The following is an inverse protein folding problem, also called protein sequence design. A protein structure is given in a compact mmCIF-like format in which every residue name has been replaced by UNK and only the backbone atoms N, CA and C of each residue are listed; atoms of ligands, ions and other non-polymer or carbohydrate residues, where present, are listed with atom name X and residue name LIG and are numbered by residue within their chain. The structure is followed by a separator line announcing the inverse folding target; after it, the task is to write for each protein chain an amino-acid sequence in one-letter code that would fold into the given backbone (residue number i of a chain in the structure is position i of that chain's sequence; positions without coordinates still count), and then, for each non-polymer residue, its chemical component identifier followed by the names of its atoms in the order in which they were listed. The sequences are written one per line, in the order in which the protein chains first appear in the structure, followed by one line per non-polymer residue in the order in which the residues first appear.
data_IF_866201395609
#
_entry.id   IF_866201395609
#
_cell.length_a   1.000
_cell.length_b   1.000
_cell.length_c   1.000
_cell.angle_alpha   90.00
_cell.angle_beta   90.00
_cell.angle_gamma   90.00
#
_symmetry.space_group_name_H-M   'P 1'
#
loop_
_entity.id
_entity.type
_entity.pdbx_description
1 polymer ?
#
# COMPACT_ATOMS: atom_id res chain seq x y z
N UNK A 1 -25.35 -4.13 -16.25
CA UNK A 1 -25.70 -5.00 -15.75
C UNK A 1 -25.72 -4.73 -14.34
N UNK A 2 -26.31 -5.49 -13.41
CA UNK A 2 -26.51 -5.39 -12.57
C UNK A 2 -25.05 -5.93 -11.77
N UNK A 3 -24.47 -5.12 -10.88
CA UNK A 3 -23.28 -5.78 -10.24
C UNK A 3 -23.56 -7.40 -8.96
N UNK A 4 -22.93 -7.54 -8.99
CA UNK A 4 -22.44 -9.03 -8.57
C UNK A 4 -21.40 -9.10 -6.98
N UNK A 5 -21.69 -9.32 -6.17
CA UNK A 5 -21.05 -9.27 -4.88
C UNK A 5 -21.25 -10.57 -4.04
N UNK A 6 -19.79 -11.49 -4.28
CA UNK A 6 -19.87 -12.36 -4.07
C UNK A 6 -18.92 -12.19 -2.50
N UNK A 7 -19.59 -13.14 -1.62
CA UNK A 7 -19.15 -12.91 -0.29
C UNK A 7 -19.57 -14.22 0.20
N UNK A 8 -18.75 -14.31 1.43
CA UNK A 8 -18.33 -15.49 2.85
C UNK A 8 -19.30 -15.46 3.43
N UNK A 9 -19.91 -16.63 3.94
CA UNK A 9 -20.73 -16.40 5.63
C UNK A 9 -20.17 -15.73 6.61
N UNK A 10 -21.02 -14.72 7.38
CA UNK A 10 -20.70 -14.05 8.38
C UNK A 10 -19.49 -13.37 8.02
N UNK A 11 -18.75 -12.73 6.82
CA UNK A 11 -18.18 -11.74 6.53
C UNK A 11 -18.42 -10.59 7.15
N UNK A 12 -18.02 -9.79 8.05
CA UNK A 12 -18.15 -8.80 8.59
C UNK A 12 -17.65 -7.56 7.37
N UNK A 13 -16.78 -7.69 6.88
CA UNK A 13 -16.16 -6.72 5.68
C UNK A 13 -17.23 -6.80 4.39
N UNK A 14 -18.02 -7.90 4.05
CA UNK A 14 -18.96 -8.15 2.99
C UNK A 14 -19.79 -7.36 3.42
N UNK A 15 -20.02 -6.95 4.98
CA UNK A 15 -21.55 -6.50 5.23
C UNK A 15 -21.56 -4.78 4.56
N UNK A 16 -19.86 -4.40 5.53
CA UNK A 16 -19.60 -3.24 5.02
C UNK A 16 -19.63 -2.61 3.92
N UNK A 17 -19.33 -3.52 2.78
CA UNK A 17 -19.32 -3.17 0.99
C UNK A 17 -20.64 -3.26 1.29
N UNK A 18 -21.45 -4.14 1.23
CA UNK A 18 -22.79 -4.13 0.59
C UNK A 18 -23.35 -2.66 1.20
N UNK A 19 -23.51 -2.43 2.54
CA UNK A 19 -24.57 -1.28 3.12
C UNK A 19 -23.96 -0.45 2.04
N UNK A 20 -22.24 -0.13 1.68
CA UNK A 20 -22.05 1.23 1.26
C UNK A 20 -22.86 1.11 -0.10
N UNK A 21 -22.54 0.24 -1.44
CA UNK A 21 -23.17 0.07 -2.08
C UNK A 21 -24.76 0.32 -2.19
N UNK A 22 -25.78 -0.28 -1.09
CA UNK A 22 -26.68 0.33 -0.75
C UNK A 22 -26.69 1.61 -0.81
N UNK A 23 -26.01 2.42 0.25
CA UNK A 23 -25.78 4.02 0.71
C UNK A 23 -25.69 4.91 -0.91
N UNK A 24 -24.76 4.04 -1.80
CA UNK A 24 -24.76 4.74 -2.71
C UNK A 24 -25.75 4.42 -4.15
N UNK A 25 -26.76 3.76 -3.62
CA UNK A 25 -27.74 3.82 -4.47
C UNK A 25 -27.71 2.25 -5.73
N UNK A 26 -26.21 2.01 -5.76
CA UNK A 26 -25.68 0.81 -6.80
C UNK A 26 -26.62 -0.49 -6.30
N UNK A 27 -27.70 -0.91 -7.21
CA UNK A 27 -27.90 -1.87 -7.01
C UNK A 27 -27.29 -3.30 -7.50
N UNK A 28 -26.75 -4.37 -6.67
CA UNK A 28 -26.06 -5.54 -6.82
C UNK A 28 -27.17 -6.65 -6.27
N UNK A 29 -26.62 -8.00 -6.83
CA UNK A 29 -27.07 -9.36 -6.26
C UNK A 29 -25.99 -9.66 -5.18
N UNK A 30 -26.37 -10.07 -4.56
CA UNK A 30 -25.57 -11.08 -3.33
C UNK A 30 -25.22 -12.03 -3.34
N UNK A 31 -24.59 -13.16 -3.55
CA UNK A 31 -24.02 -14.46 -3.22
C UNK A 31 -22.94 -15.05 -2.74
N UNK A 32 -24.02 -16.09 -1.34
CA UNK A 32 -22.85 -16.85 0.18
C UNK A 32 -22.14 -17.44 -1.10
N UNK A 33 -20.48 -17.85 -1.03
CA UNK A 33 -20.07 -18.78 -1.76
C UNK A 33 -19.92 -20.02 -1.40
N UNK A 34 -20.33 -20.09 0.69
CA UNK A 34 -20.63 -21.12 1.09
C UNK A 34 -22.10 -21.62 0.99
N UNK A 35 -22.88 -21.47 0.50
CA UNK A 35 -24.35 -20.75 0.52
C UNK A 35 -24.72 -21.03 -1.18
N UNK A 36 -25.79 -20.66 -1.38
CA UNK A 36 -26.25 -20.25 -2.81
C UNK A 36 -25.41 -19.93 -3.98
N UNK A 37 -24.53 -19.01 -3.67
CA UNK A 37 -22.99 -18.65 -4.39
C UNK A 37 -21.97 -19.42 -4.53
N UNK A 38 -22.51 -20.79 -4.38
CA UNK A 38 -21.32 -21.52 -4.52
C UNK A 38 -20.56 -22.09 -6.22
N UNK A 39 -22.12 -22.47 -6.17
CA UNK A 39 -21.54 -23.34 -8.34
C UNK A 39 -21.70 -22.01 -9.42
N UNK A 40 -22.39 -20.55 -8.77
CA UNK A 40 -21.89 -19.07 -9.72
C UNK A 40 -20.47 -19.00 -9.31
N UNK A 41 -20.05 -19.23 -7.94
CA UNK A 41 -18.58 -18.26 -7.54
C UNK A 41 -17.60 -18.64 -8.36
N UNK A 42 -17.79 -20.74 -8.37
CA UNK A 42 -16.93 -21.58 -8.89
C UNK A 42 -16.45 -21.66 -10.89
N UNK A 43 -17.82 -20.99 -11.13
CA UNK A 43 -17.53 -20.59 -12.61
C UNK A 43 -17.08 -19.55 -12.62
N UNK A 44 -17.40 -18.79 -12.04
CA UNK A 44 -17.24 -17.53 -12.10
C UNK A 44 -15.26 -16.84 -12.22
N UNK A 45 -14.89 -18.24 -10.88
CA UNK A 45 -13.53 -18.30 -11.00
C UNK A 45 -13.16 -18.97 -11.80
N UNK A 46 -13.54 -19.84 -12.25
CA UNK A 46 -12.86 -20.59 -13.53
C UNK A 46 -12.36 -19.78 -14.80
N UNK A 47 -14.07 -18.74 -15.38
CA UNK A 47 -13.14 -17.84 -16.61
C UNK A 47 -12.74 -17.51 -16.03
N UNK A 48 -12.66 -16.33 -14.44
CA UNK A 48 -11.71 -15.39 -14.76
C UNK A 48 -10.30 -15.33 -13.93
N UNK A 49 -9.69 -17.16 -14.02
CA UNK A 49 -8.89 -16.75 -12.37
C UNK A 49 -7.47 -15.85 -12.96
N UNK A 50 -7.65 -15.23 -14.00
CA UNK A 50 -6.42 -14.13 -14.08
C UNK A 50 -6.41 -13.06 -13.21
N UNK A 51 -7.95 -12.59 -13.28
CA UNK A 51 -8.45 -11.34 -12.19
C UNK A 51 -8.87 -11.48 -11.25
N UNK A 52 -8.82 -12.86 -10.67
CA UNK A 52 -9.29 -13.25 -9.19
C UNK A 52 -7.75 -13.18 -8.36
N UNK A 53 -7.17 -12.54 -7.77
CA UNK A 53 -6.24 -12.91 -6.47
C UNK A 53 -6.55 -13.54 -5.86
N UNK A 54 -5.39 -14.91 -5.16
CA UNK A 54 -5.84 -15.70 -4.19
C UNK A 54 -3.93 -15.90 -3.54
N UNK A 55 -4.41 -15.38 -2.34
CA UNK A 55 -3.14 -15.20 -1.46
C UNK A 55 -2.97 -16.41 -1.02
N UNK A 56 -2.27 -16.23 0.00
CA UNK A 56 -1.78 -17.61 1.16
C UNK A 56 -3.01 -17.97 2.00
N UNK A 57 -3.69 -17.13 2.40
CA UNK A 57 -5.31 -17.51 3.09
C UNK A 57 -6.25 -18.09 2.25
N UNK A 58 -6.01 -17.75 0.97
CA UNK A 58 -7.38 -17.81 -0.31
C UNK A 58 -7.40 -16.35 -0.73
N UNK A 59 -8.79 -16.41 -1.00
CA UNK A 59 -9.77 -15.28 -1.74
C UNK A 59 -10.16 -14.16 -0.66
N UNK A 60 -9.59 -13.34 -1.40
CA UNK A 60 -10.10 -12.20 -0.29
C UNK A 60 -11.57 -11.84 -0.48
N UNK A 61 -12.32 -11.45 0.25
CA UNK A 61 -14.03 -10.90 0.07
C UNK A 61 -14.16 -9.60 0.79
N UNK A 62 -15.08 -9.06 -0.16
CA UNK A 62 -16.39 -9.32 -0.57
C UNK A 62 -15.08 -9.40 -2.05
N UNK A 63 -15.51 -10.07 -3.20
CA UNK A 63 -15.23 -10.13 -4.94
C UNK A 63 -16.29 -9.43 -5.12
N UNK A 64 -16.18 -8.24 -5.99
CA UNK A 64 -17.30 -7.32 -6.97
C UNK A 64 -16.73 -7.60 -8.33
N UNK A 65 -17.94 -7.66 -8.64
CA UNK A 65 -18.11 -7.56 -10.48
C UNK A 65 -19.57 -6.95 -11.19
N UNK A 66 -18.89 -6.35 -12.22
CA UNK A 66 -20.66 -5.33 -12.85
C UNK A 66 -20.43 -6.04 -13.73
N UNK A 67 -19.63 -7.04 -14.55
CA UNK A 67 -19.62 -7.33 -15.87
C UNK A 67 -18.65 -6.88 -16.52
N UNK A 68 -17.58 -5.70 -16.19
CA UNK A 68 -16.42 -5.72 -17.10
C UNK A 68 -15.18 -5.89 -16.09
N UNK A 69 -15.63 -5.31 -14.41
CA UNK A 69 -14.36 -5.06 -13.81
C UNK A 69 -14.23 -5.82 -12.40
N UNK A 70 -13.49 -6.78 -12.35
CA UNK A 70 -13.17 -7.53 -10.73
C UNK A 70 -12.82 -6.70 -9.87
N UNK A 71 -13.55 -6.69 -8.80
CA UNK A 71 -12.47 -6.01 -7.64
C UNK A 71 -12.65 -6.74 -6.25
N UNK A 72 -11.25 -6.96 -5.63
CA UNK A 72 -11.49 -7.81 -4.20
C UNK A 72 -11.20 -7.13 -3.22
N UNK A 73 -11.48 -7.06 -2.19
CA UNK A 73 -11.27 -6.74 -0.77
C UNK A 73 -11.87 -5.34 -0.28
N UNK A 74 -12.14 -5.38 0.73
CA UNK A 74 -13.25 -4.59 1.36
C UNK A 74 -12.49 -2.58 1.12
N UNK A 75 -11.43 -2.07 1.05
CA UNK A 75 -11.15 -1.51 0.32
C UNK A 75 -11.19 -0.86 -1.07
N UNK A 76 -10.31 -1.75 -1.63
CA UNK A 76 -10.52 -1.96 -3.27
C UNK A 76 -12.51 -1.99 -3.54
N UNK A 77 -13.03 -2.54 -3.11
CA UNK A 77 -14.17 -2.40 -3.55
C UNK A 77 -15.66 -1.35 -3.30
N UNK A 78 -14.58 -0.44 -2.03
CA UNK A 78 -15.35 0.48 -2.10
C UNK A 78 -15.08 2.26 -2.16
N UNK A 79 -13.71 1.89 -2.52
CA UNK A 79 -12.41 2.89 -3.47
C UNK A 79 -13.39 2.78 -4.78
N UNK A 80 -13.64 1.77 -5.45
CA UNK A 80 -14.20 1.73 -6.82
C UNK A 80 -15.76 2.14 -6.79
N UNK A 81 -16.44 1.77 -5.77
CA UNK A 81 -17.78 1.71 -5.84
C UNK A 81 -18.11 3.45 -5.47
N UNK A 82 -17.18 4.13 -4.63
CA UNK A 82 -17.10 5.58 -4.39
C UNK A 82 -16.81 6.00 -5.75
N UNK A 83 -15.28 5.44 -6.26
CA UNK A 83 -15.09 6.89 -7.68
C UNK A 83 -13.93 5.80 -8.55
N UNK A 84 -14.35 5.97 -9.50
CA UNK A 84 -13.07 4.91 -10.72
C UNK A 84 -11.84 5.81 -10.42
N UNK A 85 -11.85 7.33 -9.87
CA UNK A 85 -10.57 7.41 -9.60
C UNK A 85 -9.62 7.06 -8.74
N UNK A 86 -10.17 6.66 -7.83
CA UNK A 86 -9.45 6.04 -6.44
C UNK A 86 -8.94 4.95 -6.91
N UNK A 87 -9.02 4.10 -8.03
CA UNK A 87 -8.07 2.84 -8.36
C UNK A 87 -6.65 2.94 -8.12
N UNK A 88 -5.67 3.93 -8.36
CA UNK A 88 -4.46 4.44 -8.09
C UNK A 88 -4.50 3.99 -6.44
N UNK A 89 -4.47 4.55 -5.73
CA UNK A 89 -5.19 4.69 -3.98
C UNK A 89 -5.00 2.72 -3.60
N UNK A 90 -6.17 2.52 -4.03
CA UNK A 90 -6.94 0.99 -3.29
C UNK A 90 -6.23 -0.44 -4.20
N UNK A 91 -4.91 -0.95 -3.80
CA UNK A 91 -4.45 -2.41 -3.92
C UNK A 91 -5.12 -3.05 -3.11
N UNK A 92 -4.72 -4.67 -2.98
CA UNK A 92 -5.15 -5.80 -2.27
C UNK A 92 -4.83 -6.07 -1.06
N UNK A 93 -5.56 -5.86 0.05
CA UNK A 93 -4.63 -6.00 1.15
C UNK A 93 -4.49 -6.93 1.50
N UNK A 94 -3.34 -7.45 2.99
CA UNK A 94 -3.54 -8.30 3.04
C UNK A 94 -3.57 -8.62 4.73
N UNK A 95 -4.19 -7.40 5.11
CA UNK A 95 -4.16 -7.08 6.59
C UNK A 95 -6.15 -7.91 6.83
N UNK A 96 -5.98 -8.57 8.03
CA UNK A 96 -7.75 -9.22 8.39
C UNK A 96 -8.05 -8.01 9.48
N UNK A 97 -9.21 -8.59 10.11
CA UNK A 97 -9.99 -8.14 10.83
C UNK A 97 -10.71 -6.71 10.76
N UNK A 98 -10.41 -5.90 11.98
CA UNK A 98 -10.58 -4.44 11.35
C UNK A 98 -9.68 -3.36 10.66
N UNK A 99 -8.83 -4.43 10.04
CA UNK A 99 -8.05 -3.29 9.43
C UNK A 99 -7.63 -3.48 7.89
N UNK A 100 -7.70 -2.11 7.56
CA UNK A 100 -7.66 -2.11 5.77
C UNK A 100 -6.48 -1.60 5.60
N UNK A 101 -5.69 -2.13 4.68
CA UNK A 101 -4.37 -1.71 4.17
C UNK A 101 -4.49 -2.14 2.70
N UNK A 102 -2.73 -1.89 2.24
CA UNK A 102 -3.46 -1.99 0.60
C UNK A 102 -3.39 -0.46 0.09
N UNK A 103 -3.37 0.26 0.60
CA UNK A 103 -3.62 1.92 0.50
C UNK A 103 -1.95 2.79 0.57
N UNK A 104 -1.94 3.05 -1.20
CA UNK A 104 -0.83 3.65 -1.71
C UNK A 104 -0.86 4.92 -2.16
N UNK A 105 -1.06 6.00 -1.02
CA UNK A 105 -1.22 7.51 -1.28
C UNK A 105 -0.34 8.23 -1.90
N UNK A 106 0.87 7.42 -2.57
CA UNK A 106 1.88 8.43 -3.90
C UNK A 106 0.95 7.72 -5.23
N UNK A 107 0.48 6.54 -5.57
CA UNK A 107 -0.19 5.94 -6.44
C UNK A 107 -1.35 6.46 -7.03
N UNK A 108 -2.07 7.34 -6.23
CA UNK A 108 -3.53 7.43 -6.70
C UNK A 108 -2.96 9.14 -7.00
N UNK A 109 -4.38 9.68 -7.96
CA UNK A 109 -4.34 11.04 -8.46
C UNK A 109 -4.83 11.88 -6.81
N UNK A 110 -3.71 12.45 -6.69
CA UNK A 110 -4.15 14.07 -5.74
C UNK A 110 -5.79 14.53 -6.08
N UNK A 111 -6.00 14.76 -7.37
CA UNK A 111 -7.10 15.05 -7.39
C UNK A 111 -8.51 14.66 -7.32
N UNK A 112 -8.53 13.50 -6.62
CA UNK A 112 -9.61 12.35 -6.38
C UNK A 112 -9.62 12.82 -4.90
N UNK A 113 -9.02 13.47 -4.13
CA UNK A 113 -8.68 13.60 -2.52
C UNK A 113 -10.01 13.78 -1.94
N UNK A 114 -10.83 14.37 -2.25
CA UNK A 114 -12.65 14.20 -1.49
C UNK A 114 -13.28 13.04 -1.46
N UNK A 115 -12.82 12.38 -2.73
CA UNK A 115 -13.80 11.05 -3.30
C UNK A 115 -12.66 10.20 -1.60
N UNK A 116 -11.56 10.02 -2.19
CA UNK A 116 -10.79 9.62 -1.01
C UNK A 116 -11.02 9.55 0.46
N UNK A 117 -11.08 10.88 0.77
CA UNK A 117 -11.41 11.13 2.34
C UNK A 117 -12.94 10.65 2.58
N UNK A 118 -13.79 10.47 1.52
CA UNK A 118 -15.34 10.04 1.86
C UNK A 118 -14.97 8.53 1.73
N UNK A 119 -14.44 7.66 1.09
CA UNK A 119 -14.46 6.39 0.96
C UNK A 119 -13.50 5.56 2.42
N UNK A 120 -12.55 6.32 2.94
CA UNK A 120 -11.88 6.52 4.09
C UNK A 120 -13.00 6.79 5.48
N UNK A 121 -13.58 8.24 5.06
CA UNK A 121 -14.74 8.06 6.55
C UNK A 121 -15.64 7.31 6.57
N UNK A 122 -16.02 7.14 5.49
CA UNK A 122 -16.92 5.55 5.36
C UNK A 122 -16.80 4.34 6.16
N UNK A 123 -15.06 3.19 5.50
CA UNK A 123 -14.85 2.70 6.63
C UNK A 123 -14.61 3.45 7.66
N UNK A 124 -13.63 4.12 8.28
CA UNK A 124 -13.48 4.38 9.64
C UNK A 124 -15.06 4.52 10.19
N UNK A 125 -16.15 4.67 10.02
CA UNK A 125 -17.10 4.85 10.43
C UNK A 125 -18.25 3.36 11.12
N UNK A 126 -17.24 2.85 9.11
CA UNK A 126 -18.02 1.24 10.17
C UNK A 126 -16.76 0.51 11.07
N UNK A 127 -15.77 1.23 11.84
CA UNK A 127 -14.86 0.73 12.79
C UNK A 127 -13.88 -0.04 12.02
N UNK A 128 -13.29 0.38 10.93
CA UNK A 128 -12.24 0.16 10.23
C UNK A 128 -11.09 1.41 10.69
N UNK A 129 -9.97 0.06 10.75
CA UNK A 129 -8.32 1.18 10.65
C UNK A 129 -7.81 1.12 9.66
N UNK A 130 -6.63 1.67 9.23
CA UNK A 130 -5.99 2.45 7.80
C UNK A 130 -4.15 2.00 8.54
N UNK A 131 -3.54 0.70 7.96
CA UNK A 131 -2.41 0.60 7.96
C UNK A 131 -2.04 1.38 6.10
N UNK A 132 -1.27 2.33 5.94
CA UNK A 132 -1.20 3.07 4.27
C UNK A 132 -0.14 3.35 4.46
N UNK A 133 0.43 3.48 2.97
CA UNK A 133 1.73 3.68 2.95
C UNK A 133 2.39 5.06 1.76
N UNK A 134 2.93 5.49 1.93
CA UNK A 134 3.37 6.70 0.76
C UNK A 134 5.02 5.86 0.68
N UNK A 135 4.89 6.68 -0.64
CA UNK A 135 6.81 6.85 -1.52
C UNK A 135 7.76 8.00 -1.18
N UNK A 136 7.08 9.45 -0.03
CA UNK A 136 7.38 10.47 -0.06
C UNK A 136 6.48 11.98 -1.36
N UNK A 137 5.81 11.38 -2.06
CA UNK A 137 5.05 12.07 -3.05
C UNK A 137 3.19 12.90 -2.44
N UNK A 138 3.43 13.84 -3.52
CA UNK A 138 2.14 14.12 -2.72
C UNK A 138 1.83 14.53 -1.51
N UNK A 139 2.79 15.47 -0.89
CA UNK A 139 2.78 15.32 0.88
C UNK A 139 0.96 16.25 0.80
N UNK A 140 0.40 16.71 0.21
CA UNK A 140 -0.54 17.48 0.53
C UNK A 140 -1.87 16.26 0.74
N UNK A 141 -1.53 15.60 0.10
CA UNK A 141 -2.52 14.08 0.62
C UNK A 141 -2.67 13.79 1.95
N UNK A 142 -0.98 13.67 2.52
CA UNK A 142 -0.99 13.33 3.46
C UNK A 142 -1.38 14.49 5.14
N UNK A 143 -1.36 15.73 3.89
CA UNK A 143 -1.85 17.13 5.11
C UNK A 143 -3.34 16.81 5.22
N UNK A 144 -4.29 16.58 4.66
CA UNK A 144 -5.64 16.64 4.32
C UNK A 144 -6.06 14.93 5.29
N UNK A 145 -5.30 13.69 5.38
CA UNK A 145 -5.70 12.59 6.03
C UNK A 145 -5.18 13.05 7.49
N UNK A 146 -4.39 13.60 7.87
CA UNK A 146 -3.98 14.09 9.34
C UNK A 146 -5.18 15.01 9.64
N UNK A 147 -5.50 16.06 8.97
CA UNK A 147 -6.86 17.19 9.43
C UNK A 147 -7.86 16.29 9.95
N UNK A 148 -8.39 15.30 9.04
CA UNK A 148 -9.23 14.09 9.16
C UNK A 148 -9.61 13.44 9.57
N UNK A 149 -8.15 13.39 10.61
CA UNK A 149 -7.67 11.72 11.40
C UNK A 149 -7.62 10.79 10.74
N UNK A 150 -7.43 10.47 9.81
CA UNK A 150 -7.28 9.68 8.73
C UNK A 150 -6.25 8.80 8.80
N UNK A 151 -5.83 7.65 9.52
CA UNK A 151 -4.74 7.02 9.16
C UNK A 151 -4.46 6.34 10.68
N UNK A 152 -3.58 4.93 11.07
CA UNK A 152 -3.73 5.10 12.15
C UNK A 152 -2.04 4.66 11.90
N UNK A 153 -1.69 3.71 11.27
CA UNK A 153 -0.46 3.64 11.07
C UNK A 153 -0.16 3.80 9.81
N UNK A 154 0.95 4.76 9.20
CA UNK A 154 1.47 5.68 7.97
C UNK A 154 3.14 4.66 7.82
N UNK A 155 3.32 4.19 7.08
CA UNK A 155 4.39 3.38 6.39
C UNK A 155 4.84 4.32 5.44
N UNK A 156 6.17 4.98 5.36
CA UNK A 156 6.93 5.98 4.45
C UNK A 156 7.84 4.64 3.54
N UNK A 157 7.77 4.42 2.66
CA UNK A 157 8.94 3.82 1.75
C UNK A 157 9.71 4.45 1.00
N UNK A 158 10.85 4.63 1.82
CA UNK A 158 12.53 5.35 1.15
C UNK A 158 12.39 4.60 -0.18
N UNK A 159 12.36 5.52 -1.05
CA UNK A 159 12.92 5.14 -2.42
C UNK A 159 14.50 5.15 -2.59
N UNK A 160 14.91 5.77 -2.11
CA UNK A 160 16.87 5.97 -1.96
C UNK A 160 16.72 7.12 -1.65
N UNK A 161 18.25 8.02 -2.58
CA UNK A 161 18.89 8.84 -1.96
C UNK A 161 18.14 9.82 -2.40
N UNK A 162 18.77 11.36 -2.32
CA UNK A 162 18.11 12.30 -2.62
C UNK A 162 17.84 12.15 -4.22
N UNK A 163 19.25 12.08 -4.88
CA UNK A 163 19.78 12.11 -6.07
C UNK A 163 18.52 11.33 -6.80
N UNK A 164 18.18 10.11 -6.09
CA UNK A 164 17.45 9.04 -6.94
C UNK A 164 16.13 9.42 -7.19
N UNK A 165 15.63 10.40 -5.89
CA UNK A 165 14.45 11.06 -6.34
C UNK A 165 14.55 11.94 -7.14
N UNK A 166 15.33 12.54 -7.58
CA UNK A 166 15.71 13.73 -8.22
C UNK A 166 15.82 12.65 -10.01
N UNK A 167 16.52 11.89 -10.39
CA UNK A 167 16.80 11.15 -11.11
C UNK A 167 15.14 10.56 -11.54
N UNK A 168 13.87 10.29 -11.24
CA UNK A 168 12.73 10.01 -11.05
C UNK A 168 11.84 11.42 -11.28
N UNK A 169 12.40 12.40 -11.09
CA UNK A 169 11.57 13.45 -11.25
C UNK A 169 10.81 14.08 -10.52
N UNK A 170 11.34 13.58 -9.05
CA UNK A 170 10.45 13.81 -7.73
C UNK A 170 11.29 14.95 -6.91
N UNK A 171 10.52 15.93 -6.51
CA UNK A 171 10.99 17.21 -5.76
C UNK A 171 11.83 16.86 -4.45
N UNK A 172 12.86 17.02 -4.22
CA UNK A 172 12.96 16.52 -2.45
C UNK A 172 12.38 17.48 -1.60
N UNK A 173 12.56 18.39 -1.87
CA UNK A 173 11.52 19.14 -0.83
C UNK A 173 10.05 18.97 -0.70
N UNK A 174 9.45 18.24 -1.31
CA UNK A 174 7.81 17.41 -1.49
C UNK A 174 7.99 16.20 -0.56
N UNK A 175 9.35 15.60 -0.57
CA UNK A 175 10.17 14.44 0.10
C UNK A 175 9.71 14.69 1.80
N UNK A 176 11.19 15.45 1.40
CA UNK A 176 11.10 16.37 2.96
C UNK A 176 10.19 16.78 3.69
N UNK A 177 9.05 17.62 2.91
CA UNK A 177 7.32 17.89 3.74
C UNK A 177 7.18 16.39 4.06
N UNK A 178 7.16 15.32 3.30
CA UNK A 178 6.16 14.15 3.34
C UNK A 178 6.63 13.51 4.91
N UNK A 179 8.34 13.32 4.76
CA UNK A 179 8.90 12.71 5.95
C UNK A 179 8.39 13.14 7.25
N UNK A 180 8.13 14.61 7.26
CA UNK A 180 7.65 15.67 8.62
C UNK A 180 5.97 14.76 8.90
N UNK A 181 5.44 15.03 7.70
CA UNK A 181 4.42 14.67 8.66
C UNK A 181 3.80 13.13 8.27
N UNK A 182 4.56 12.30 7.86
CA UNK A 182 5.02 10.99 8.15
C UNK A 182 4.65 10.61 9.93
N UNK A 183 5.67 11.71 10.31
CA UNK A 183 6.29 11.57 12.04
C UNK A 183 5.06 12.20 12.67
N UNK A 184 3.97 12.59 11.97
CA UNK A 184 3.00 12.99 13.02
C UNK A 184 1.99 12.28 13.27
N UNK A 185 1.77 11.28 12.19
CA UNK A 185 0.57 9.89 12.58
C UNK A 185 0.67 8.96 13.68
N UNK A 186 -0.11 8.70 14.05
CA UNK A 186 -0.43 7.82 15.45
C UNK A 186 0.70 6.25 15.65
N UNK A 187 0.62 5.99 14.91
CA UNK A 187 2.08 5.02 14.67
C UNK A 187 2.80 5.49 12.67
N UNK A 188 3.54 5.42 13.09
CA UNK A 188 4.61 5.29 11.86
C UNK A 188 6.20 4.82 11.35
N UNK A 189 6.46 4.31 10.42
CA UNK A 189 7.87 4.11 10.36
C UNK A 189 8.10 4.24 8.85
N UNK A 190 9.60 4.37 8.44
CA UNK A 190 9.80 4.59 7.43
C UNK A 190 11.12 3.30 7.40
N UNK A 191 10.39 2.95 5.56
CA UNK A 191 11.10 1.68 5.39
C UNK A 191 12.38 1.63 4.66
N UNK A 192 13.39 0.95 4.28
CA UNK A 192 13.77 1.13 2.89
C UNK A 192 14.29 -0.30 2.54
N UNK A 193 13.70 -0.50 1.79
CA UNK A 193 13.79 -1.94 0.58
C UNK A 193 15.15 -1.81 0.30
N UNK A 194 15.95 -2.62 0.30
CA UNK A 194 17.49 -3.33 -0.36
C UNK A 194 16.96 -3.62 -1.58
N UNK A 195 16.29 -2.62 -2.51
CA UNK A 195 16.10 -3.17 -3.80
C UNK A 195 18.04 -3.06 -4.67
N UNK A 196 17.39 -3.24 -5.90
CA UNK A 196 18.40 -3.38 -7.29
C UNK A 196 17.93 -2.24 -7.35
N UNK A 197 19.03 -1.28 -8.10
CA UNK A 197 18.94 -0.03 -9.17
C UNK A 197 19.56 -0.02 -10.46
N UNK A 198 18.79 0.38 -11.35
CA UNK A 198 19.90 0.61 -12.36
C UNK A 198 20.96 2.04 -12.43
N UNK A 199 22.26 1.53 -12.35
CA UNK A 199 23.47 2.34 -12.45
C UNK A 199 23.30 2.82 -13.84
N UNK A 200 24.42 4.40 -14.07
CA UNK A 200 24.67 5.47 -14.28
C UNK A 200 25.06 4.28 -15.92
N UNK A 201 26.05 3.14 -15.91
CA UNK A 201 26.18 2.59 -16.90
C UNK A 201 25.39 1.12 -17.26
N UNK A 202 24.35 1.24 -16.56
CA UNK A 202 23.61 0.21 -17.04
C UNK A 202 23.65 -1.03 -16.24
N UNK A 203 24.58 -1.04 -15.36
CA UNK A 203 24.66 -2.19 -14.24
C UNK A 203 23.69 -2.18 -13.40
N UNK A 204 23.16 -3.33 -13.04
CA UNK A 204 22.18 -3.70 -11.97
C UNK A 204 22.55 -3.85 -10.85
N UNK A 205 22.93 -3.27 -9.81
CA UNK A 205 22.71 -3.26 -8.24
C UNK A 205 22.52 -3.12 -7.12
N UNK A 206 22.42 -3.87 -6.24
CA UNK A 206 21.81 -3.58 -4.95
C UNK A 206 22.11 -1.97 -4.67
N UNK A 207 21.14 -1.33 -4.11
CA UNK A 207 21.79 0.08 -3.40
C UNK A 207 23.12 -0.80 -2.21
N UNK A 208 23.77 0.48 -2.16
CA UNK A 208 25.19 0.33 -1.44
C UNK A 208 24.91 0.67 0.20
N UNK A 209 25.58 -0.35 1.39
CA UNK A 209 25.59 0.09 2.43
C UNK A 209 25.60 1.61 2.95
N UNK A 210 26.53 2.37 1.77
CA UNK A 210 27.01 3.90 2.33
C UNK A 210 25.30 4.38 1.66
N UNK A 211 24.48 4.16 0.53
CA UNK A 211 23.14 5.04 0.33
C UNK A 211 22.59 4.84 0.91
N UNK A 212 22.39 3.55 2.05
CA UNK A 212 21.30 3.52 3.45
C UNK A 212 22.18 4.76 3.88
N UNK A 213 23.02 4.45 4.69
CA UNK A 213 23.51 5.47 5.62
C UNK A 213 23.30 7.17 5.38
N UNK A 214 23.62 7.34 3.74
CA UNK A 214 23.06 8.60 3.49
C UNK A 214 20.96 9.09 3.16
N UNK A 215 20.74 7.76 3.00
CA UNK A 215 19.10 7.73 3.28
C UNK A 215 18.69 8.24 4.42
N UNK A 216 19.58 7.70 5.42
CA UNK A 216 19.17 7.56 6.90
C UNK A 216 19.95 9.23 7.44
N UNK A 217 20.74 9.99 6.84
CA UNK A 217 21.44 10.85 7.13
C UNK A 217 20.57 12.19 7.20
N UNK A 218 20.12 12.06 5.78
CA UNK A 218 18.80 12.69 4.85
C UNK A 218 17.58 12.89 5.26
N UNK A 219 17.24 11.61 6.11
CA UNK A 219 16.13 11.56 7.09
C UNK A 219 16.10 12.54 8.34
N UNK A 220 17.26 11.96 9.02
CA UNK A 220 17.11 12.98 10.21
C UNK A 220 17.73 14.24 9.74
N UNK A 221 18.29 14.97 8.93
CA UNK A 221 18.57 16.25 8.72
C UNK A 221 17.18 16.68 8.36
N UNK A 222 16.13 16.11 7.34
CA UNK A 222 15.04 16.60 7.07
C UNK A 222 14.01 16.91 8.40
N UNK A 223 14.10 15.59 8.96
CA UNK A 223 13.13 16.24 10.40
C UNK A 223 13.69 16.54 11.60
N UNK A 224 15.10 16.80 11.69
CA UNK A 224 15.89 16.87 12.81
C UNK A 224 15.84 15.79 13.64
N UNK A 225 15.52 14.97 13.42
CA UNK A 225 15.13 13.64 14.54
C UNK A 225 15.94 12.81 14.17
N UNK A 226 16.55 12.12 14.75
CA UNK A 226 17.72 10.65 14.54
C UNK A 226 16.99 9.43 15.39
N UNK A 227 16.05 9.16 16.14
CA UNK A 227 15.19 8.25 16.59
C UNK A 227 13.80 8.32 16.08
N UNK A 228 13.67 8.43 14.11
CA UNK A 228 12.53 7.69 13.69
C UNK A 228 12.90 5.98 13.68
N UNK A 229 11.56 5.13 13.89
CA UNK A 229 11.76 3.71 13.43
C UNK A 229 11.98 3.73 11.85
N UNK A 230 13.58 3.32 11.65
CA UNK A 230 13.73 3.20 10.13
C UNK A 230 14.26 1.57 10.47
N UNK A 231 13.67 1.11 9.49
CA UNK A 231 13.63 -0.46 8.92
C UNK A 231 13.64 -0.52 7.66
N UNK A 232 15.02 -1.68 7.80
CA UNK A 232 15.57 -1.82 6.49
C UNK A 232 14.76 -3.14 5.87
N UNK A 233 14.30 -3.99 4.96
CA UNK A 233 13.89 -4.57 4.45
C UNK A 233 14.46 -5.57 2.96
N UNK A 234 14.54 -6.84 2.80
CA UNK A 234 15.21 -7.69 1.71
C UNK A 234 13.91 -6.81 0.85
N UNK A 235 14.16 -6.85 -0.73
CA UNK A 235 13.51 -6.33 -1.37
C UNK A 235 13.16 -8.48 -2.29
N UNK A 236 11.63 -8.41 -2.49
CA UNK A 236 11.45 -9.59 -3.14
C UNK A 236 11.37 -9.61 -4.77
N UNK A 237 12.68 -9.88 -5.25
CA UNK A 237 12.92 -10.18 -6.50
C UNK A 237 11.58 -10.39 -7.43
N UNK A 238 11.36 -11.90 -6.77
CA UNK A 238 10.40 -12.69 -7.47
C UNK A 238 8.70 -11.73 -7.74
N UNK A 239 8.53 -11.07 -6.72
CA UNK A 239 7.18 -10.67 -6.48
C UNK A 239 7.14 -8.97 -7.30
N UNK A 240 8.41 -8.61 -7.61
CA UNK A 240 9.40 -7.68 -8.49
C UNK A 240 8.68 -8.20 -9.94
N UNK A 241 8.82 -9.17 -10.25
CA UNK A 241 8.76 -9.36 -11.43
C UNK A 241 9.65 -8.95 -12.88
N UNK A 242 10.68 -8.05 -12.63
CA UNK A 242 11.68 -7.62 -13.30
C UNK A 242 12.50 -8.24 -13.71
N UNK A 243 12.92 -8.43 -14.96
CA UNK A 243 13.67 -9.60 -15.87
C UNK A 243 15.02 -9.14 -15.53
N UNK A 244 15.36 -7.67 -15.69
CA UNK A 244 16.99 -6.93 -15.18
C UNK A 244 17.23 -7.61 -13.74
N UNK A 245 16.50 -8.52 -13.34
CA UNK A 245 16.74 -8.59 -11.61
C UNK A 245 17.25 -9.94 -11.76
N UNK A 246 17.04 -10.73 -12.48
CA UNK A 246 16.70 -12.56 -13.18
C UNK A 246 17.67 -12.93 -12.66
N UNK A 247 19.57 -12.28 -12.33
CA UNK A 247 20.48 -12.84 -12.18
C UNK A 247 21.13 -12.64 -10.72
N UNK A 248 20.05 -11.75 -9.99
CA UNK A 248 19.95 -11.08 -8.77
C UNK A 248 20.12 -12.28 -7.39
N UNK A 249 21.18 -12.70 -6.91
CA UNK A 249 21.05 -13.17 -5.41
C UNK A 249 19.87 -12.80 -4.51
N UNK A 250 18.65 -13.25 -3.96
CA UNK A 250 18.02 -13.07 -3.17
C UNK A 250 18.60 -12.01 -2.50
N UNK A 251 17.85 -11.83 -1.46
CA UNK A 251 19.19 -10.65 -0.52
C UNK A 251 18.00 -11.47 0.81
N UNK A 252 18.68 -12.12 2.18
CA UNK A 252 17.93 -12.11 2.94
C UNK A 252 18.19 -10.94 4.47
N UNK A 253 18.03 -10.89 5.30
CA UNK A 253 17.87 -10.29 6.56
C UNK A 253 19.10 -10.18 6.82
N UNK A 254 19.92 -11.63 7.43
CA UNK A 254 21.16 -11.39 7.49
C UNK A 254 22.14 -10.62 6.97
N UNK A 255 21.77 -10.05 5.61
CA UNK A 255 22.60 -9.63 4.64
C UNK A 255 22.40 -8.35 4.58
N UNK A 256 21.67 -7.54 5.38
CA UNK A 256 21.05 -6.20 5.80
C UNK A 256 22.13 -5.53 6.97
N UNK A 257 22.64 -6.53 7.81
CA UNK A 257 23.20 -6.25 8.78
C UNK A 257 24.47 -4.98 8.28
N UNK A 258 25.09 -5.09 7.44
CA UNK A 258 26.05 -4.03 7.26
C UNK A 258 25.39 -2.58 6.94
N UNK A 259 23.55 -2.67 6.42
CA UNK A 259 23.40 -1.77 5.95
C UNK A 259 22.28 -1.17 7.32
N UNK A 260 22.19 -1.99 8.02
CA UNK A 260 21.41 -1.45 9.31
C UNK A 260 22.83 -0.86 9.90
N UNK A 261 23.74 -1.09 10.50
CA UNK A 261 24.96 -0.71 10.69
C UNK A 261 25.09 0.68 9.48
N UNK A 262 25.39 1.22 8.98
CA UNK A 262 25.64 2.94 8.46
C UNK A 262 24.35 3.76 8.82
N UNK A 263 23.06 2.94 8.52
CA UNK A 263 21.80 3.81 9.13
C UNK A 263 21.81 3.77 10.26
N UNK A 264 22.49 3.04 11.13
CA UNK A 264 22.55 3.48 12.64
C UNK A 264 23.29 4.66 12.99
N UNK A 265 24.36 5.19 12.11
CA UNK A 265 24.96 6.74 12.60
C UNK A 265 24.19 7.71 12.72
N UNK A 266 23.34 7.78 11.21
CA UNK A 266 22.07 8.92 11.54
C UNK A 266 20.45 8.47 12.36
N UNK A 267 20.62 6.98 12.09
CA UNK A 267 18.93 7.01 12.87
C UNK A 267 19.27 5.80 13.79
N UNK A 268 19.22 5.75 14.82
CA UNK A 268 19.56 5.04 16.37
C UNK A 268 18.44 4.10 16.39
N UNK A 269 17.63 3.97 16.20
CA UNK A 269 16.54 3.25 16.10
C UNK A 269 16.60 2.26 15.01
N UNK A 270 17.35 2.00 14.03
CA UNK A 270 17.06 1.59 12.83
C UNK A 270 17.95 -0.12 12.87
N UNK A 271 16.75 -0.90 12.30
CA UNK A 271 16.26 -2.29 12.69
C UNK A 271 16.18 -2.89 11.25
N UNK A 272 16.17 -4.54 11.12
CA UNK A 272 16.24 -4.74 10.06
C UNK A 272 14.44 -5.60 10.01
N UNK A 273 13.69 -5.64 9.20
CA UNK A 273 12.68 -6.28 9.23
C UNK A 273 12.90 -8.09 9.34
#
# INVERSE_FOLDING_TARGET
MAVTIYTATGCVRCKIAKKYLAQKGIEYTDLDIKAEGKDKFNRFYRERRKSVYRGPDGIEFPVYYDGQVVRQGLGVVVGHACSEKLAGFFGIGRLHGEWVDGIHLSQGDPEAMDELVEALGYLKGAGMKFEMDTDGRNPQVLERLLAEGLGEVMIMRLMGTKDMYAAQGYDAAEVEKTMNLVARFPEYRFELAVRPVVREDGAVEYLKPEEAGEIAAWLKEATGNNKHPFVLAPFDLKAAGDERFAELPQMETKDLLIYRSKARSSQVMAATA
#
